data_IF_177567792574
#
_entry.id   IF_177567792574
#
_cell.length_a   1.000
_cell.length_b   1.000
_cell.length_c   1.000
_cell.angle_alpha   90.00
_cell.angle_beta   90.00
_cell.angle_gamma   90.00
#
_symmetry.space_group_name_H-M   'P 1'
#
loop_
_entity.id
_entity.type
_entity.pdbx_description
1 polymer ?
#
# COMPACT_ATOMS: atom_id res chain seq x y z
N UNK A 1 -16.51 40.02 -74.19
CA UNK A 1 -15.56 39.89 -73.10
C UNK A 1 -15.83 39.57 -71.45
N UNK A 2 -17.14 40.11 -71.09
CA UNK A 2 -17.11 40.36 -69.29
C UNK A 2 -18.26 39.23 -68.79
N UNK A 3 -18.43 37.77 -69.40
CA UNK A 3 -18.91 36.90 -68.90
C UNK A 3 -17.98 35.60 -68.63
N UNK A 4 -16.95 36.16 -69.44
CA UNK A 4 -15.81 35.16 -68.81
C UNK A 4 -15.13 34.86 -67.61
N UNK A 5 -15.00 36.63 -67.09
CA UNK A 5 -14.22 37.19 -65.82
C UNK A 5 -14.87 36.93 -64.94
N UNK A 6 -16.10 36.23 -64.90
CA UNK A 6 -17.30 36.51 -63.62
C UNK A 6 -17.25 34.76 -63.02
N UNK A 7 -16.66 33.78 -64.09
CA UNK A 7 -17.01 32.05 -64.05
C UNK A 7 -15.71 31.98 -63.24
N UNK A 8 -14.49 32.81 -64.16
CA UNK A 8 -13.10 32.25 -63.47
C UNK A 8 -13.39 32.79 -61.67
N UNK A 9 -13.91 34.20 -61.44
CA UNK A 9 -13.62 34.40 -59.78
C UNK A 9 -14.91 33.30 -59.16
N UNK A 10 -15.56 32.85 -59.55
CA UNK A 10 -16.41 31.82 -58.71
C UNK A 10 -15.96 30.67 -58.54
N UNK A 11 -14.98 29.97 -59.62
CA UNK A 11 -14.39 29.25 -59.18
C UNK A 11 -13.22 29.09 -58.49
N UNK A 12 -12.99 30.12 -58.40
CA UNK A 12 -11.56 30.85 -57.22
C UNK A 12 -12.29 30.38 -55.80
N UNK A 13 -13.48 31.42 -55.85
CA UNK A 13 -13.91 31.37 -54.36
C UNK A 13 -14.69 30.06 -53.81
N UNK A 14 -15.37 29.03 -54.49
CA UNK A 14 -15.07 27.50 -54.01
C UNK A 14 -14.69 26.74 -53.45
N UNK A 15 -13.07 27.07 -54.28
CA UNK A 15 -11.95 26.33 -53.91
C UNK A 15 -10.86 27.29 -52.39
N UNK A 16 -11.09 28.23 -52.35
CA UNK A 16 -10.76 28.91 -51.36
C UNK A 16 -11.79 28.37 -49.67
N UNK A 17 -13.05 28.95 -50.27
CA UNK A 17 -14.05 27.34 -48.93
C UNK A 17 -14.24 26.41 -48.77
N UNK A 18 -13.50 25.23 -49.48
CA UNK A 18 -13.30 24.45 -49.73
C UNK A 18 -12.04 23.94 -48.63
N UNK A 19 -10.98 24.77 -48.90
CA UNK A 19 -9.78 24.41 -48.27
C UNK A 19 -9.73 25.37 -46.89
N UNK A 20 -10.84 26.07 -46.40
CA UNK A 20 -11.19 27.09 -45.29
C UNK A 20 -11.60 25.97 -44.20
N UNK A 21 -12.74 25.14 -44.89
CA UNK A 21 -13.61 24.09 -44.05
C UNK A 21 -12.77 22.82 -44.07
N UNK A 22 -11.91 22.80 -44.73
CA UNK A 22 -11.68 21.26 -44.47
C UNK A 22 -10.03 22.09 -43.21
N UNK A 23 -9.92 23.25 -42.82
CA UNK A 23 -8.92 23.51 -42.11
C UNK A 23 -9.87 23.82 -40.54
N UNK A 24 -10.90 24.02 -40.69
CA UNK A 24 -11.61 24.37 -39.15
C UNK A 24 -12.46 22.92 -38.59
N UNK A 25 -12.04 22.21 -39.16
CA UNK A 25 -12.66 20.68 -38.88
C UNK A 25 -11.54 19.98 -38.10
N UNK A 26 -10.10 20.24 -38.16
CA UNK A 26 -8.87 19.61 -37.80
C UNK A 26 -8.26 20.19 -36.65
N UNK A 27 -9.42 21.46 -36.19
CA UNK A 27 -8.65 22.56 -34.85
C UNK A 27 -9.75 22.02 -33.89
N UNK A 28 -10.82 20.71 -33.68
CA UNK A 28 -11.54 20.35 -33.11
C UNK A 28 -11.25 19.58 -32.40
N UNK A 29 -9.80 19.04 -31.88
CA UNK A 29 -9.37 18.00 -31.21
C UNK A 29 -9.60 18.88 -29.76
N UNK A 30 -10.50 18.60 -29.17
CA UNK A 30 -11.29 19.15 -28.24
C UNK A 30 -10.26 18.24 -27.58
N UNK A 31 -9.66 19.62 -26.52
CA UNK A 31 -9.18 19.28 -25.13
C UNK A 31 -10.48 18.55 -24.23
N UNK A 32 -10.49 16.83 -24.42
CA UNK A 32 -11.46 16.54 -23.62
C UNK A 32 -10.80 16.59 -22.11
N UNK A 33 -11.64 17.28 -21.93
CA UNK A 33 -11.61 17.65 -20.23
C UNK A 33 -11.68 15.64 -19.62
N UNK A 34 -11.15 15.41 -19.29
CA UNK A 34 -10.57 14.05 -18.77
C UNK A 34 -11.27 14.21 -17.37
N UNK A 35 -12.72 13.72 -17.27
CA UNK A 35 -13.07 13.81 -16.15
C UNK A 35 -12.86 12.10 -15.81
N UNK A 36 -12.38 12.39 -14.20
CA UNK A 36 -11.82 11.22 -12.98
C UNK A 36 -13.38 10.82 -12.34
N UNK A 37 -13.09 10.05 -12.45
CA UNK A 37 -14.50 9.13 -11.12
C UNK A 37 -13.44 8.81 -10.19
N UNK A 38 -14.03 9.29 -8.85
CA UNK A 38 -13.51 8.48 -7.62
C UNK A 38 -14.58 8.16 -6.58
N UNK A 39 -14.07 6.48 -6.33
CA UNK A 39 -15.11 5.73 -5.66
C UNK A 39 -14.33 5.46 -4.24
N UNK A 40 -14.86 4.86 -3.18
CA UNK A 40 -13.90 4.55 -1.78
C UNK A 40 -15.19 3.74 -1.30
N UNK A 41 -14.06 2.93 -0.27
CA UNK A 41 -15.15 1.43 -0.12
C UNK A 41 -13.79 0.89 1.33
N UNK A 42 -14.92 0.51 2.05
CA UNK A 42 -14.45 -0.10 3.77
C UNK A 42 -13.73 -1.46 3.08
N UNK A 43 -12.30 -1.54 2.94
CA UNK A 43 -11.59 -2.89 2.80
C UNK A 43 -10.57 -2.89 3.41
N UNK A 44 -9.86 -3.82 3.78
CA UNK A 44 -8.48 -4.08 4.37
C UNK A 44 -8.47 -3.56 5.45
N UNK A 45 -9.75 -3.29 6.61
CA UNK A 45 -9.88 -2.63 7.25
C UNK A 45 -9.45 -1.29 7.58
N UNK A 46 -9.60 -0.29 6.29
CA UNK A 46 -9.57 1.30 6.13
C UNK A 46 -10.60 1.55 5.04
N UNK A 47 -10.09 2.76 4.60
CA UNK A 47 -11.05 3.40 3.38
C UNK A 47 -10.27 3.32 2.36
N UNK A 48 -10.21 2.43 1.23
CA UNK A 48 -9.86 2.29 0.33
C UNK A 48 -10.32 3.42 -1.28
N UNK A 49 -9.52 4.24 -1.70
CA UNK A 49 -10.34 4.66 -2.79
C UNK A 49 -9.32 4.69 -3.85
N UNK A 50 -10.12 4.95 -5.20
CA UNK A 50 -9.46 4.58 -6.37
C UNK A 50 -10.48 5.79 -7.25
N UNK A 51 -9.04 6.47 -8.13
CA UNK A 51 -9.32 7.29 -9.16
C UNK A 51 -9.16 7.40 -10.27
N UNK A 52 -9.72 7.04 -11.60
CA UNK A 52 -9.17 6.86 -12.87
C UNK A 52 -10.37 7.25 -13.56
N UNK A 53 -10.88 7.25 -14.91
CA UNK A 53 -11.15 7.71 -15.96
C UNK A 53 -12.10 6.50 -15.85
N UNK A 54 -12.06 5.65 -15.63
CA UNK A 54 -13.15 4.55 -16.12
C UNK A 54 -14.00 3.49 -14.78
N UNK A 55 -15.02 4.07 -14.79
CA UNK A 55 -15.67 3.73 -13.82
C UNK A 55 -15.72 1.83 -13.45
N UNK A 56 -15.75 1.11 -15.22
CA UNK A 56 -15.85 -0.01 -15.06
C UNK A 56 -14.89 -0.70 -14.37
N UNK A 57 -13.42 -0.08 -14.79
CA UNK A 57 -12.01 -0.18 -14.57
C UNK A 57 -11.68 -0.44 -13.21
N UNK A 58 -12.55 0.81 -12.59
CA UNK A 58 -12.34 0.91 -11.08
C UNK A 58 -13.35 -0.10 -10.26
N UNK A 59 -14.10 -0.70 -10.96
CA UNK A 59 -15.22 -1.77 -10.06
C UNK A 59 -14.16 -2.68 -10.10
N UNK A 60 -13.68 -3.26 -11.20
CA UNK A 60 -12.47 -4.81 -11.63
C UNK A 60 -11.47 -4.66 -10.32
N UNK A 61 -11.08 -3.35 -10.56
CA UNK A 61 -10.02 -3.14 -9.17
C UNK A 61 -10.24 -3.67 -7.59
N UNK A 62 -11.38 -2.99 -7.12
CA UNK A 62 -11.73 -3.22 -5.98
C UNK A 62 -11.89 -4.81 -6.04
N UNK A 63 -12.78 -5.57 -6.85
CA UNK A 63 -12.59 -6.82 -6.96
C UNK A 63 -10.73 -8.04 -6.97
N UNK A 64 -10.10 -7.20 -7.28
CA UNK A 64 -8.97 -7.69 -6.94
C UNK A 64 -8.19 -7.07 -5.79
N UNK A 65 -8.37 -6.11 -4.86
CA UNK A 65 -8.69 -5.62 -3.34
C UNK A 65 -9.18 -6.80 -2.37
N UNK A 66 -10.93 -7.04 -3.05
CA UNK A 66 -11.38 -8.11 -2.19
C UNK A 66 -11.06 -8.86 -2.01
N UNK A 67 -9.98 -9.54 -2.90
CA UNK A 67 -9.53 -11.39 -2.90
C UNK A 67 -8.32 -11.23 -1.94
N UNK A 68 -7.63 -9.97 -2.35
CA UNK A 68 -6.92 -10.08 -0.99
C UNK A 68 -6.83 -9.76 0.12
N UNK A 69 -7.80 -9.38 0.65
CA UNK A 69 -8.66 -9.16 1.87
C UNK A 69 -9.00 -10.25 2.18
N UNK A 70 -10.42 -11.29 1.66
CA UNK A 70 -10.10 -12.57 1.76
C UNK A 70 -9.18 -13.80 2.46
N UNK A 71 -7.84 -13.39 1.63
CA UNK A 71 -6.88 -14.32 1.59
C UNK A 71 -6.05 -13.62 2.90
N UNK A 72 -6.02 -13.11 3.31
CA UNK A 72 -5.27 -11.74 4.41
C UNK A 72 -5.98 -11.83 5.83
N UNK A 73 -6.94 -12.09 5.37
CA UNK A 73 -8.16 -11.74 6.99
C UNK A 73 -7.88 -12.43 7.90
N UNK A 74 -6.67 -12.22 9.02
CA UNK A 74 -6.33 -12.54 10.31
C UNK A 74 -8.23 -13.40 11.05
N UNK A 75 -9.61 -12.06 11.07
CA UNK A 75 -10.29 -12.44 11.44
C UNK A 75 -11.47 -13.52 11.15
N UNK A 76 -11.22 -14.35 9.51
CA UNK A 76 -12.38 -15.08 9.04
C UNK A 76 -11.85 -16.05 9.20
N UNK A 77 -11.72 -17.34 9.89
CA UNK A 77 -11.63 -18.68 10.27
C UNK A 77 -11.36 -19.09 8.86
N UNK A 78 -12.58 -18.65 7.54
CA UNK A 78 -12.35 -19.69 6.38
C UNK A 78 -11.19 -18.69 5.25
N UNK A 79 -10.34 -17.63 5.61
CA UNK A 79 -9.33 -17.22 4.98
C UNK A 79 -8.19 -17.84 4.79
N UNK A 80 -7.28 -17.95 3.67
CA UNK A 80 -6.25 -19.17 3.55
C UNK A 80 -5.06 -18.43 4.98
N UNK A 81 -4.92 -17.37 5.18
CA UNK A 81 -3.93 -17.01 6.52
C UNK A 81 -4.71 -17.57 7.67
N UNK A 82 -5.78 -17.87 8.20
CA UNK A 82 -6.31 -18.12 9.28
C UNK A 82 -6.14 -19.77 9.10
N UNK A 83 -6.58 -20.42 8.11
CA UNK A 83 -6.18 -22.11 7.47
C UNK A 83 -4.81 -22.15 8.03
N UNK A 84 -3.86 -21.65 7.48
CA UNK A 84 -2.30 -21.17 7.65
C UNK A 84 -2.24 -21.47 9.18
N UNK A 85 -2.75 -20.55 9.78
CA UNK A 85 -2.36 -20.33 11.21
C UNK A 85 -3.01 -21.58 11.99
N UNK A 86 -4.20 -21.74 12.10
CA UNK A 86 -4.65 -22.93 12.71
C UNK A 86 -3.78 -24.49 12.36
N UNK A 87 -3.54 -24.45 11.25
CA UNK A 87 -2.58 -25.82 10.91
C UNK A 87 -1.57 -25.80 10.76
N UNK A 88 -1.05 -24.65 10.77
CA UNK A 88 0.38 -25.10 10.82
C UNK A 88 1.50 -25.37 9.46
N UNK A 89 0.38 -25.26 8.35
CA UNK A 89 1.02 -25.81 7.62
C UNK A 89 -0.53 -25.82 5.86
N UNK A 90 -0.46 -25.13 5.02
CA UNK A 90 -1.29 -25.11 3.59
C UNK A 90 -0.59 -25.11 2.48
N UNK A 91 -1.18 -26.11 1.65
CA UNK A 91 -1.21 -25.43 -0.11
C UNK A 91 -1.65 -24.43 0.11
N UNK A 92 -1.11 -23.36 -0.31
CA UNK A 92 -1.65 -22.05 -0.68
C UNK A 92 -1.87 -21.67 -1.93
N UNK A 93 -3.06 -20.98 -2.09
CA UNK A 93 -2.87 -20.14 -3.99
C UNK A 93 -1.80 -18.91 -3.89
N UNK A 94 -1.62 -18.48 -5.01
CA UNK A 94 -0.67 -17.95 -6.11
C UNK A 94 -0.79 -16.60 -4.90
N UNK A 95 -1.81 -16.02 -4.14
CA UNK A 95 -1.89 -14.51 -3.83
C UNK A 95 -0.81 -14.92 -2.36
N UNK A 96 -1.28 -16.21 -1.32
CA UNK A 96 -0.49 -16.07 -0.01
C UNK A 96 0.53 -16.31 0.07
N UNK A 97 0.73 -17.30 -1.02
CA UNK A 97 2.43 -17.98 -1.58
C UNK A 97 3.26 -16.47 -2.01
N UNK A 98 2.53 -15.72 -3.18
CA UNK A 98 3.74 -14.24 -3.36
C UNK A 98 3.86 -13.73 -1.81
N UNK A 99 2.76 -13.25 -1.55
CA UNK A 99 3.04 -12.59 -0.08
C UNK A 99 4.04 -12.73 0.67
N UNK A 100 4.07 -14.12 1.23
CA UNK A 100 4.53 -14.75 2.28
C UNK A 100 6.28 -14.95 1.68
N UNK A 101 6.62 -15.15 0.48
CA UNK A 101 7.73 -15.26 -0.50
C UNK A 101 8.67 -14.04 -0.27
N UNK A 102 7.95 -12.56 -0.96
CA UNK A 102 8.08 -11.47 -0.70
C UNK A 102 8.77 -10.86 0.86
N UNK A 103 7.70 -11.39 1.48
CA UNK A 103 8.24 -11.56 3.24
C UNK A 103 9.39 -11.99 3.68
N UNK A 104 9.57 -12.65 3.17
CA UNK A 104 11.22 -13.52 3.57
C UNK A 104 12.27 -12.89 2.96
N UNK A 105 11.97 -12.01 1.90
CA UNK A 105 13.12 -11.24 1.43
C UNK A 105 13.14 -10.57 2.27
N UNK A 106 12.65 -9.27 2.43
CA UNK A 106 12.52 -8.37 3.49
C UNK A 106 12.95 -9.18 4.70
N UNK A 107 12.57 -9.93 5.31
CA UNK A 107 13.20 -10.92 6.61
C UNK A 107 14.56 -10.93 6.66
N UNK A 108 15.46 -10.97 5.38
CA UNK A 108 16.58 -11.58 4.60
C UNK A 108 17.23 -10.52 5.05
N UNK A 109 16.84 -9.56 4.01
CA UNK A 109 17.58 -8.09 4.19
C UNK A 109 17.65 -7.05 5.13
N UNK A 110 16.73 -7.50 6.23
CA UNK A 110 16.54 -6.56 7.41
C UNK A 110 16.96 -6.85 8.66
N UNK A 111 17.91 -8.32 8.25
CA UNK A 111 18.05 -9.01 9.48
C UNK A 111 16.71 -9.34 10.69
N UNK A 112 15.86 -10.05 10.15
CA UNK A 112 14.60 -9.90 10.72
C UNK A 112 14.20 -8.61 11.71
N UNK A 113 14.26 -7.44 10.93
CA UNK A 113 13.46 -6.57 11.13
C UNK A 113 12.08 -6.68 11.03
N UNK A 114 11.72 -6.99 9.92
CA UNK A 114 10.58 -6.97 9.28
C UNK A 114 10.60 -8.35 9.56
N UNK A 115 9.57 -9.35 10.21
CA UNK A 115 9.24 -10.60 10.44
C UNK A 115 7.67 -10.50 10.37
N UNK A 116 7.05 -11.50 9.49
CA UNK A 116 5.50 -11.71 9.55
C UNK A 116 4.78 -13.01 10.20
N UNK A 117 6.22 -13.44 11.00
CA UNK A 117 5.98 -14.22 12.02
C UNK A 117 4.92 -14.01 13.67
N UNK A 118 5.01 -12.33 13.89
CA UNK A 118 4.71 -11.18 14.58
C UNK A 118 3.56 -11.83 15.32
N UNK A 119 2.71 -12.44 14.78
CA UNK A 119 0.93 -12.77 14.99
C UNK A 119 0.80 -13.00 16.67
N UNK A 120 1.48 -14.15 17.41
CA UNK A 120 1.58 -14.21 18.70
C UNK A 120 1.46 -12.94 19.68
N UNK A 121 2.35 -12.03 19.12
CA UNK A 121 2.89 -10.72 19.31
C UNK A 121 1.72 -9.74 19.01
N UNK A 122 1.49 -9.56 17.93
CA UNK A 122 0.56 -8.47 17.51
C UNK A 122 -0.72 -9.03 17.82
N UNK A 123 -1.00 -9.90 18.04
CA UNK A 123 -2.46 -10.75 19.34
C UNK A 123 -2.71 -9.90 20.71
N UNK A 124 -1.78 -9.63 21.34
CA UNK A 124 -1.17 -9.37 22.51
C UNK A 124 -1.26 -8.01 22.81
N UNK A 125 -0.59 -7.23 21.64
CA UNK A 125 -0.78 -5.53 21.81
C UNK A 125 -1.62 -5.05 21.03
N UNK A 126 -2.50 -5.47 19.78
CA UNK A 126 -3.97 -5.36 19.73
C UNK A 126 -5.09 -5.82 20.44
N UNK A 127 -4.71 -6.42 21.20
CA UNK A 127 -5.97 -6.66 22.58
C UNK A 127 -5.78 -5.50 23.79
N UNK A 128 -4.43 -4.96 23.96
CA UNK A 128 -4.15 -4.00 24.33
C UNK A 128 -4.50 -2.97 24.09
N UNK A 129 -4.21 -2.44 22.80
CA UNK A 129 -4.92 -1.19 22.08
C UNK A 129 -6.32 -0.98 22.38
N UNK A 130 -7.37 -2.45 21.85
CA UNK A 130 -8.82 -2.50 22.17
C UNK A 130 -8.97 -2.43 23.52
N UNK A 131 -8.49 -2.93 24.64
CA UNK A 131 -9.17 -2.19 25.79
C UNK A 131 -8.49 -0.86 26.10
N UNK A 132 -7.69 -0.32 25.85
CA UNK A 132 -7.29 1.27 26.00
C UNK A 132 -8.74 1.94 25.20
N UNK A 133 -9.01 1.51 23.93
CA UNK A 133 -10.19 2.34 23.01
C UNK A 133 -11.63 1.93 23.94
N UNK A 134 -11.65 0.94 24.76
CA UNK A 134 -13.23 0.26 25.42
C UNK A 134 -12.80 1.32 26.49
N UNK A 135 -11.58 2.23 26.61
CA UNK A 135 -11.75 2.60 28.15
C UNK A 135 -12.05 1.63 28.94
N UNK A 136 -11.09 0.40 29.69
CA UNK A 136 -11.50 -0.52 30.26
C UNK A 136 -10.30 -0.14 31.54
N UNK A 137 -11.16 -0.21 32.23
CA UNK A 137 -10.29 0.56 34.18
C UNK A 137 -8.95 -0.33 34.04
N UNK A 138 -8.52 0.08 34.91
CA UNK A 138 -6.96 -0.79 35.07
C UNK A 138 -5.79 -1.24 33.79
N UNK A 139 -5.85 -0.72 33.16
CA UNK A 139 -5.30 -0.84 31.97
C UNK A 139 -3.70 -1.27 32.25
N UNK A 140 -3.19 -2.21 32.04
CA UNK A 140 -1.63 -2.89 31.83
C UNK A 140 -0.83 -3.14 31.09
N UNK A 141 0.35 -3.36 31.25
CA UNK A 141 0.98 -3.61 29.97
C UNK A 141 0.91 -5.27 30.35
N UNK A 142 1.09 -5.85 28.82
CA UNK A 142 1.36 -7.46 29.08
C UNK A 142 2.44 -8.41 30.14
N UNK A 143 2.44 -8.95 30.74
CA UNK A 143 3.07 -9.22 31.60
C UNK A 143 4.53 -9.56 30.94
N UNK A 144 5.80 -9.61 31.39
CA UNK A 144 7.05 -10.18 30.50
C UNK A 144 7.02 -11.57 30.32
N UNK A 145 6.21 -12.48 30.69
CA UNK A 145 6.19 -14.19 30.67
C UNK A 145 5.68 -14.04 29.44
N UNK A 146 4.34 -13.30 29.33
CA UNK A 146 3.77 -13.87 27.95
C UNK A 146 4.50 -12.91 26.79
N UNK A 147 4.84 -12.00 26.51
CA UNK A 147 6.06 -11.70 25.60
C UNK A 147 6.78 -12.48 25.59
N UNK A 148 7.68 -13.16 26.60
CA UNK A 148 8.68 -14.29 26.39
C UNK A 148 8.38 -15.01 25.73
N UNK A 149 7.29 -15.30 26.18
CA UNK A 149 6.82 -16.60 25.44
C UNK A 149 5.75 -16.41 23.80
N UNK A 150 5.51 -15.51 23.67
CA UNK A 150 5.70 -15.25 22.25
C UNK A 150 6.00 -15.05 21.25
N UNK A 151 7.00 -14.47 21.85
CA UNK A 151 8.87 -13.73 21.67
C UNK A 151 9.47 -15.25 20.59
N UNK A 152 9.13 -16.69 21.47
CA UNK A 152 9.90 -17.66 21.35
C UNK A 152 9.26 -18.52 19.64
N UNK A 153 8.41 -17.64 19.77
CA UNK A 153 7.36 -18.09 18.39
C UNK A 153 7.82 -17.48 17.25
N UNK A 154 8.32 -16.15 17.35
CA UNK A 154 9.09 -15.16 16.21
C UNK A 154 10.20 -15.94 15.41
N UNK A 155 10.29 -16.22 13.71
CA UNK A 155 11.09 -15.88 13.31
C UNK A 155 10.92 -16.50 12.19
N UNK A 156 11.04 -15.38 11.09
CA UNK A 156 10.73 -15.94 9.82
C UNK A 156 11.46 -16.91 8.80
N UNK A 157 12.70 -17.54 9.63
CA UNK A 157 13.42 -18.56 9.29
C UNK A 157 13.09 -19.96 9.34
N UNK A 158 11.69 -19.91 10.47
CA UNK A 158 11.18 -21.05 10.82
C UNK A 158 10.18 -21.30 9.63
N UNK A 159 9.85 -20.48 8.51
CA UNK A 159 8.97 -20.69 7.90
C UNK A 159 9.41 -21.88 6.58
N UNK A 160 9.00 -22.53 6.31
CA UNK A 160 9.50 -23.42 4.96
C UNK A 160 8.26 -22.97 4.05
N UNK A 161 9.13 -22.81 2.50
CA UNK A 161 8.22 -23.11 1.46
C UNK A 161 8.66 -23.99 0.34
N UNK A 162 7.98 -24.44 -0.24
CA UNK A 162 7.49 -25.16 -1.41
C UNK A 162 7.19 -24.82 -2.61
N UNK A 163 8.32 -24.35 -3.43
CA UNK A 163 8.00 -23.04 -4.74
C UNK A 163 6.86 -24.06 -5.91
N UNK A 164 7.36 -25.48 -5.53
CA UNK A 164 7.30 -26.57 -6.78
C UNK A 164 5.53 -27.01 -6.28
N UNK A 165 5.11 -26.96 -5.13
CA UNK A 165 3.57 -27.67 -4.69
C UNK A 165 2.86 -26.22 -4.11
N UNK A 166 3.61 -25.04 -4.12
CA UNK A 166 3.43 -24.02 -3.29
C UNK A 166 2.75 -24.10 -2.00
N UNK A 167 3.89 -24.66 -1.08
CA UNK A 167 3.33 -25.46 0.13
C UNK A 167 4.31 -24.54 1.07
N UNK A 168 3.23 -24.54 2.08
CA UNK A 168 3.62 -23.39 3.20
C UNK A 168 3.52 -24.33 4.29
N UNK A 169 4.73 -24.23 5.29
CA UNK A 169 4.68 -24.71 6.73
C UNK A 169 5.47 -24.08 7.55
N UNK A 170 4.79 -24.26 8.48
CA UNK A 170 5.05 -23.34 10.02
C UNK A 170 6.36 -24.48 11.16
N UNK A 171 7.08 -23.97 11.27
CA UNK A 171 8.27 -25.25 11.95
C UNK A 171 7.89 -25.77 13.49
N UNK A 172 7.01 -24.83 14.04
CA UNK A 172 6.58 -24.59 15.22
C UNK A 172 5.62 -24.45 15.82
N UNK A 173 4.75 -25.28 16.45
CA UNK A 173 3.28 -25.36 17.09
C UNK A 173 3.45 -24.14 17.61
N UNK A 174 2.17 -23.47 17.37
CA UNK A 174 1.73 -21.64 17.71
C UNK A 174 2.51 -21.12 17.12
N UNK A 175 3.16 -20.75 16.28
CA UNK A 175 3.55 -19.90 15.38
C UNK A 175 2.11 -19.33 15.01
N UNK A 176 1.94 -18.07 14.19
CA UNK A 176 1.29 -17.32 13.38
C UNK A 176 1.55 -16.52 12.65
N UNK A 177 1.31 -16.08 11.34
CA UNK A 177 1.30 -15.34 10.69
C UNK A 177 0.46 -13.68 10.32
N UNK A 178 0.89 -12.80 10.31
CA UNK A 178 0.39 -11.64 10.47
C UNK A 178 0.93 -10.92 9.34
N UNK A 179 -0.06 -10.45 7.77
CA UNK A 179 0.55 -10.12 6.78
C UNK A 179 0.34 -8.59 6.77
N UNK A 180 -0.09 -7.56 7.93
CA UNK A 180 -0.75 -6.64 8.27
C UNK A 180 0.78 -5.38 7.35
N UNK A 181 1.80 -6.12 7.54
CA UNK A 181 2.77 -4.85 6.94
C UNK A 181 2.99 -4.85 5.29
N UNK A 182 2.45 -6.04 4.45
CA UNK A 182 2.59 -6.09 3.29
C UNK A 182 1.50 -6.31 2.75
N UNK A 183 -0.01 -6.91 3.15
CA UNK A 183 -0.85 -6.99 2.63
C UNK A 183 -1.59 -5.59 1.39
N UNK A 184 -1.51 -4.60 2.37
CA UNK A 184 -2.11 -3.53 2.08
C UNK A 184 -1.42 -3.20 0.57
N UNK A 185 0.03 -2.94 0.34
CA UNK A 185 0.96 -2.72 -1.04
C UNK A 185 0.10 -3.76 -2.21
N UNK A 186 0.28 -4.64 -1.54
CA UNK A 186 0.32 -5.75 -2.13
C UNK A 186 -1.49 -5.81 -3.00
N UNK A 187 -2.40 -5.58 -2.06
CA UNK A 187 -4.14 -5.49 -2.93
C UNK A 187 -3.78 -4.22 -3.68
N UNK A 188 -2.75 -3.08 -3.42
CA UNK A 188 -2.57 -1.56 -4.25
C UNK A 188 -2.18 -2.33 -5.70
N UNK A 189 -0.90 -2.83 -5.63
CA UNK A 189 -0.81 -3.75 -6.84
C UNK A 189 -1.49 -4.71 -7.60
N UNK A 190 -1.99 -5.09 -7.11
CA UNK A 190 -2.98 -6.07 -7.79
C UNK A 190 -3.98 -5.17 -8.54
N UNK A 191 -4.60 -4.37 -7.97
CA UNK A 191 -5.68 -3.15 -8.11
C UNK A 191 -5.23 -2.79 -9.43
N UNK A 192 -4.06 -1.85 -9.27
CA UNK A 192 -3.30 -1.49 -10.35
C UNK A 192 -2.97 -2.14 -11.72
N UNK A 193 -2.65 -3.75 -11.46
CA UNK A 193 -2.02 -4.27 -12.57
C UNK A 193 -3.39 -4.62 -13.60
N UNK A 194 -4.83 -4.54 -12.64
CA UNK A 194 -5.91 -4.89 -13.02
C UNK A 194 -6.75 -3.95 -13.92
N UNK A 195 -6.07 -2.94 -13.18
CA UNK A 195 -6.14 -1.20 -14.34
C UNK A 195 -5.90 -1.00 -15.38
N UNK A 196 -4.14 -1.37 -15.13
CA UNK A 196 -3.50 -1.43 -16.60
C UNK A 196 -4.16 -2.50 -17.62
N UNK A 197 -4.65 -3.39 -17.30
CA UNK A 197 -5.45 -4.29 -17.86
C UNK A 197 -6.47 -4.32 -19.07
N UNK A 198 -7.15 -2.98 -18.18
CA UNK A 198 -8.40 -2.58 -18.56
C UNK A 198 -8.16 -1.06 -19.46
N UNK A 199 -6.52 -0.94 -19.90
CA UNK A 199 -6.08 0.20 -20.14
C UNK A 199 -6.26 1.06 -20.17
N UNK A 200 -6.22 1.21 -18.65
CA UNK A 200 -6.09 2.67 -17.75
C UNK A 200 -4.58 3.02 -18.00
N UNK A 201 -4.39 4.17 -18.08
CA UNK A 201 -3.20 4.64 -18.03
C UNK A 201 -2.88 5.88 -17.13
N UNK A 202 -3.67 6.28 -16.49
CA UNK A 202 -3.69 7.17 -15.43
C UNK A 202 -4.81 7.21 -14.07
N UNK A 203 -4.30 6.95 -13.02
CA UNK A 203 -5.08 6.28 -11.81
C UNK A 203 -4.39 6.78 -10.65
N UNK A 204 -5.09 6.96 -9.15
CA UNK A 204 -4.19 6.73 -8.16
C UNK A 204 -5.28 5.46 -7.31
N UNK A 205 -4.82 5.02 -7.15
CA UNK A 205 -5.15 3.95 -5.59
C UNK A 205 -4.57 3.88 -4.28
N UNK A 206 -5.87 4.53 -3.58
CA UNK A 206 -5.51 4.56 -2.13
C UNK A 206 -5.70 3.51 -0.81
N UNK A 207 -5.14 2.86 -0.34
CA UNK A 207 -5.44 2.12 0.61
C UNK A 207 -5.07 1.77 2.14
N UNK A 208 -5.25 3.53 2.60
CA UNK A 208 -5.27 3.84 4.32
C UNK A 208 -3.95 4.42 4.35
N UNK A 209 -3.55 5.46 3.16
CA UNK A 209 -1.90 5.75 3.21
C UNK A 209 -0.76 4.59 2.23
N UNK A 210 -1.38 3.64 1.95
CA UNK A 210 -0.72 2.62 1.04
C UNK A 210 -1.15 3.37 -0.50
N UNK A 211 0.11 3.89 -1.02
CA UNK A 211 -0.31 4.69 -2.31
C UNK A 211 0.13 4.35 -3.74
N UNK A 212 -0.63 3.93 -4.89
CA UNK A 212 0.02 4.08 -5.72
C UNK A 212 -0.29 4.82 -7.26
N UNK A 213 0.26 6.08 -7.66
CA UNK A 213 0.18 6.86 -8.62
C UNK A 213 0.73 5.77 -10.45
N UNK A 214 -0.44 5.52 -11.11
CA UNK A 214 -0.24 5.72 -12.49
C UNK A 214 0.02 6.44 -13.02
N UNK A 215 0.71 6.82 -14.25
CA UNK A 215 0.93 7.61 -15.30
C UNK A 215 0.62 9.17 -14.37
N UNK A 216 0.08 10.00 -14.81
CA UNK A 216 -0.41 11.15 -15.24
C UNK A 216 -1.69 11.76 -14.65
N UNK A 217 -2.09 12.73 -13.68
CA UNK A 217 -3.17 13.37 -13.96
C UNK A 217 -2.72 14.59 -14.93
N UNK A 218 -3.53 13.85 -16.17
CA UNK A 218 -3.22 14.88 -17.41
C UNK A 218 -1.98 15.05 -17.19
N UNK A 219 -1.47 16.33 -17.84
CA UNK A 219 -0.13 16.90 -17.57
C UNK A 219 1.22 16.91 -16.59
N UNK A 220 0.54 16.58 -15.23
CA UNK A 220 1.26 16.85 -13.96
C UNK A 220 1.14 15.34 -13.13
N UNK A 221 2.14 15.45 -12.66
CA UNK A 221 2.50 14.27 -11.42
C UNK A 221 1.25 14.03 -10.18
N UNK A 222 1.06 12.82 -9.95
CA UNK A 222 -0.08 12.67 -9.01
C UNK A 222 0.78 13.39 -7.94
N UNK A 223 -0.40 14.52 -7.26
CA UNK A 223 -0.04 14.93 -5.80
C UNK A 223 -0.32 14.19 -4.74
N UNK A 224 0.26 13.74 -3.71
CA UNK A 224 -0.03 12.79 -2.83
C UNK A 224 0.34 13.87 -1.49
N UNK A 225 -0.76 14.24 -0.31
CA UNK A 225 -0.29 14.63 0.93
C UNK A 225 0.39 13.98 2.20
N UNK A 226 1.51 13.94 2.79
CA UNK A 226 1.68 12.94 3.82
C UNK A 226 1.03 13.74 5.28
N UNK A 227 0.65 13.22 5.75
CA UNK A 227 0.08 13.97 7.23
C UNK A 227 0.50 14.13 7.75
N UNK A 228 0.54 14.98 8.80
CA UNK A 228 1.46 15.22 10.31
C UNK A 228 0.96 14.93 11.12
N UNK A 229 2.47 13.91 11.95
CA UNK A 229 2.21 12.73 12.76
C UNK A 229 1.74 12.93 14.36
N UNK A 230 1.51 14.17 14.43
CA UNK A 230 1.01 14.23 15.93
C UNK A 230 -0.20 15.91 15.24
N UNK A 231 -0.31 16.28 14.81
CA UNK A 231 -1.48 17.33 14.03
C UNK A 231 -2.10 16.68 12.50
N UNK A 232 -3.33 15.60 12.34
CA UNK A 232 -3.80 15.25 11.29
C UNK A 232 -4.40 15.66 10.42
N UNK A 233 -4.50 16.59 10.53
CA UNK A 233 -5.37 17.82 10.00
C UNK A 233 -4.74 19.03 9.05
N UNK A 234 -2.89 18.42 9.21
CA UNK A 234 -2.19 19.10 8.68
C UNK A 234 -1.43 18.70 7.85
N UNK A 235 -0.81 18.33 6.73
CA UNK A 235 -0.03 17.87 5.53
C UNK A 235 1.53 18.57 5.99
N UNK A 236 2.47 17.71 6.04
CA UNK A 236 4.01 18.25 6.29
C UNK A 236 4.72 18.43 4.99
N UNK A 237 4.25 17.52 4.11
CA UNK A 237 4.61 18.11 2.55
C UNK A 237 4.06 17.05 1.67
N UNK A 238 4.15 17.12 0.11
CA UNK A 238 3.54 16.70 -0.75
C UNK A 238 4.21 15.90 -1.23
N UNK A 239 4.27 14.68 -1.95
CA UNK A 239 5.03 13.98 -2.77
C UNK A 239 4.19 13.78 -4.14
N UNK A 240 5.32 14.19 -5.54
CA UNK A 240 4.87 14.04 -6.96
C UNK A 240 5.15 12.80 -7.38
N UNK A 241 3.96 12.00 -7.15
CA UNK A 241 4.58 10.87 -7.88
C UNK A 241 3.67 10.20 -9.37
N UNK A 242 4.51 9.60 -10.24
CA UNK A 242 3.90 9.35 -11.39
C UNK A 242 4.97 7.57 -11.36
N UNK A 243 4.07 6.24 -11.95
CA UNK A 243 4.57 4.88 -11.71
C UNK A 243 5.07 4.65 -10.57
N UNK A 244 4.90 5.69 -8.97
CA UNK A 244 5.53 4.69 -8.34
C UNK A 244 4.21 4.56 -7.00
N UNK A 245 4.55 3.65 -6.38
CA UNK A 245 3.93 3.41 -4.99
C UNK A 245 5.03 4.18 -3.74
N UNK A 246 3.72 4.75 -2.69
CA UNK A 246 4.54 5.31 -1.87
C UNK A 246 3.28 4.94 -0.40
N UNK A 247 4.07 4.45 0.91
CA UNK A 247 3.23 4.12 2.36
C UNK A 247 4.30 4.47 3.22
N UNK A 248 3.29 5.12 4.24
CA UNK A 248 3.79 6.06 5.39
C UNK A 248 3.55 4.41 6.79
N UNK A 249 4.68 4.36 7.58
CA UNK A 249 4.41 3.30 8.69
C UNK A 249 4.56 4.35 10.01
N UNK A 250 3.27 4.44 11.34
CA UNK A 250 3.49 6.03 11.58
C UNK A 250 2.72 5.27 13.34
N UNK A 251 3.68 5.74 14.43
CA UNK A 251 3.25 5.17 16.08
C UNK A 251 1.78 5.95 16.47
N UNK A 252 1.30 6.49 15.42
CA UNK A 252 0.07 7.63 15.52
C UNK A 252 -1.20 6.66 14.97
N UNK A 253 -0.87 5.57 14.11
CA UNK A 253 -2.26 5.11 13.81
C UNK A 253 -2.61 4.15 14.47
N UNK A 254 -2.23 3.45 14.83
CA UNK A 254 -3.02 2.39 16.26
C UNK A 254 -2.33 2.10 17.58
N UNK A 255 -2.50 3.29 18.57
CA UNK A 255 -1.88 2.80 19.69
C UNK A 255 -2.25 3.01 20.89
N UNK A 256 -1.76 3.21 22.05
CA UNK A 256 -2.62 3.57 23.12
C UNK A 256 -1.34 3.83 24.22
N UNK A 257 -1.85 5.08 25.16
CA UNK A 257 -1.16 5.99 26.01
C UNK A 257 -1.35 5.24 27.54
N UNK A 258 0.14 4.80 28.21
CA UNK A 258 0.23 4.14 29.23
C UNK A 258 1.21 5.48 30.40
N UNK A 259 0.97 5.81 31.37
CA UNK A 259 1.79 6.52 31.69
C UNK A 259 2.58 7.65 31.31
N UNK A 260 2.08 8.32 30.21
CA UNK A 260 2.71 9.09 29.35
C UNK A 260 3.68 8.30 28.24
N UNK A 261 3.45 7.29 28.36
CA UNK A 261 4.13 6.25 27.28
C UNK A 261 3.39 6.30 26.48
N UNK A 262 3.52 6.14 24.63
CA UNK A 262 2.93 5.82 23.77
C UNK A 262 3.62 4.14 23.28
N UNK A 263 2.29 3.42 22.94
CA UNK A 263 2.54 1.82 22.36
C UNK A 263 1.73 1.74 21.55
N UNK A 264 2.27 2.06 19.82
CA UNK A 264 2.02 1.71 19.23
C UNK A 264 1.85 0.05 18.35
N UNK A 265 1.39 0.06 17.29
CA UNK A 265 1.10 -1.91 16.54
C UNK A 265 2.12 -1.91 16.22
N UNK A 266 3.07 -0.94 15.57
CA UNK A 266 4.58 -1.62 15.23
C UNK A 266 5.46 -2.50 16.49
N UNK A 267 5.34 -3.23 16.13
CA UNK A 267 6.15 -4.58 17.03
C UNK A 267 7.37 -4.64 16.39
N UNK A 268 8.40 -4.53 17.45
CA UNK A 268 10.07 -5.09 17.13
C UNK A 268 9.97 -6.56 17.47
N UNK A 269 10.31 -7.52 16.31
CA UNK A 269 10.24 -8.48 16.09
C UNK A 269 11.60 -9.17 17.27
N UNK A 270 12.53 -8.45 17.58
CA UNK A 270 13.67 -9.05 18.01
C UNK A 270 13.34 -8.54 19.96
N UNK A 271 12.36 -7.85 20.33
CA UNK A 271 11.98 -7.50 21.64
C UNK A 271 10.96 -8.30 22.10
N UNK A 272 9.92 -8.08 21.11
CA UNK A 272 8.77 -8.21 21.39
C UNK A 272 7.34 -6.81 21.92
N UNK A 273 8.40 -6.09 21.74
CA UNK A 273 7.70 -4.88 22.03
C UNK A 273 7.17 -3.69 21.39
N UNK A 274 6.38 -2.74 21.10
CA UNK A 274 6.24 -2.03 20.30
C UNK A 274 7.49 -0.88 20.35
N UNK A 275 7.38 -0.54 18.73
CA UNK A 275 8.78 0.31 18.54
C UNK A 275 9.21 1.65 19.53
N UNK A 276 10.42 1.58 20.04
CA UNK A 276 10.15 2.43 20.86
C UNK A 276 11.80 3.62 20.95
N UNK A 277 11.47 4.14 19.57
CA UNK A 277 12.88 5.00 18.86
C UNK A 277 11.94 6.58 18.98
N UNK A 278 12.99 7.06 18.34
CA UNK A 278 12.61 8.87 18.17
C UNK A 278 12.19 9.02 16.70
N UNK A 279 11.49 8.22 16.74
CA UNK A 279 10.61 8.39 14.66
C UNK A 279 8.86 7.76 15.15
N UNK A 280 8.67 9.15 14.81
CA UNK A 280 6.70 9.07 14.73
C UNK A 280 6.58 8.58 13.20
N UNK A 281 7.35 8.57 12.20
CA UNK A 281 6.86 8.05 11.05
C UNK A 281 7.55 8.21 9.91
N UNK A 282 7.81 7.26 9.26
CA UNK A 282 8.77 6.78 7.89
C UNK A 282 7.83 6.54 6.68
N UNK A 283 8.11 7.04 5.86
CA UNK A 283 7.59 7.21 4.31
C UNK A 283 8.53 6.55 3.54
N UNK A 284 8.07 6.01 2.44
CA UNK A 284 9.08 5.14 1.42
C UNK A 284 8.12 5.65 0.24
N UNK A 285 8.77 5.59 -0.78
CA UNK A 285 8.49 5.97 -1.93
C UNK A 285 9.27 4.70 -2.99
N UNK A 286 8.52 3.97 -3.91
CA UNK A 286 8.70 3.03 -4.80
C UNK A 286 8.72 2.12 -5.54
N UNK A 287 8.83 1.72 -6.35
CA UNK A 287 8.12 0.99 -8.00
C UNK A 287 7.22 0.73 -7.57
N UNK A 288 6.92 0.08 -6.64
CA UNK A 288 5.59 -0.59 -6.65
C UNK A 288 4.77 -0.22 -4.88
N UNK A 289 3.82 -0.82 -4.36
CA UNK A 289 2.98 -0.30 -2.96
C UNK A 289 3.21 -1.08 -2.65
N UNK A 290 3.74 -2.62 -2.53
CA UNK A 290 4.21 -3.71 -1.50
C UNK A 290 5.45 -3.50 -1.05
N UNK A 291 6.50 -2.64 -2.14
CA UNK A 291 7.71 -2.62 -1.43
C UNK A 291 7.98 -1.16 -0.63
N UNK A 292 6.65 -0.14 -0.73
CA UNK A 292 6.78 0.95 0.10
C UNK A 292 6.34 0.29 1.50
N UNK A 293 5.21 -0.09 1.43
CA UNK A 293 4.28 -1.30 2.15
C UNK A 293 5.52 -1.71 3.21
N UNK A 294 6.08 -3.10 2.79
CA UNK A 294 7.28 -3.73 3.36
C UNK A 294 8.26 -2.66 4.23
N UNK A 295 8.93 -2.25 3.06
CA UNK A 295 9.69 -1.08 3.50
C UNK A 295 10.00 0.10 4.82
N UNK A 296 8.31 0.35 4.37
CA UNK A 296 7.62 1.87 5.48
C UNK A 296 8.06 1.19 7.11
N UNK A 297 7.21 -0.09 7.38
CA UNK A 297 7.43 -0.90 8.07
C UNK A 297 8.92 -1.49 8.86
N UNK A 298 10.01 -1.46 7.69
CA UNK A 298 11.29 -2.13 8.25
C UNK A 298 12.05 -1.14 8.69
N UNK A 299 12.03 0.30 7.70
CA UNK A 299 13.01 1.53 8.01
C UNK A 299 12.23 1.68 9.45
N UNK A 300 10.86 2.14 9.47
CA UNK A 300 10.29 2.29 11.20
C UNK A 300 10.95 0.91 12.49
N UNK A 301 10.93 0.09 11.94
CA UNK A 301 11.52 -0.67 13.06
C UNK A 301 13.30 -1.14 13.56
N UNK A 302 13.91 -0.98 12.39
CA UNK A 302 15.32 -0.59 12.14
C UNK A 302 15.73 0.63 12.56
N UNK A 303 15.28 1.74 13.02
CA UNK A 303 15.10 3.48 13.26
C UNK A 303 16.40 3.59 11.81
N UNK A 304 16.69 5.04 11.90
CA UNK A 304 17.17 5.99 11.05
C UNK A 304 18.14 5.77 10.17
N UNK A 305 19.15 5.49 11.55
CA UNK A 305 20.29 5.06 10.48
C UNK A 305 20.21 3.76 9.54
N UNK A 306 20.06 2.84 10.13
CA UNK A 306 19.96 1.43 9.78
C UNK A 306 19.32 1.14 8.36
N UNK A 307 18.29 2.11 8.90
CA UNK A 307 16.89 2.10 7.83
C UNK A 307 17.08 2.59 6.76
N UNK A 308 17.94 3.85 6.79
CA UNK A 308 18.73 4.88 5.64
C UNK A 308 19.73 3.82 4.93
N UNK A 309 20.44 3.12 5.40
CA UNK A 309 21.82 2.09 4.66
C UNK A 309 21.08 1.11 3.96
N UNK A 310 19.75 0.38 4.58
CA UNK A 310 19.24 -0.30 3.65
C UNK A 310 18.40 -0.09 2.51
N UNK A 311 17.89 1.18 2.55
CA UNK A 311 17.26 1.70 1.25
C UNK A 311 18.04 2.56 0.19
N UNK A 312 19.20 2.83 1.23
CA UNK A 312 20.63 3.06 -0.15
C UNK A 312 20.46 1.70 -0.78
N UNK A 313 20.64 0.60 -0.72
CA UNK A 313 21.26 -0.56 -0.92
C UNK A 313 19.95 -0.74 -2.00
N UNK A 314 18.68 -0.36 -2.64
CA UNK A 314 17.83 -0.76 -3.14
C UNK A 314 17.44 0.27 -4.20
N UNK A 315 17.24 0.18 -5.84
CA UNK A 315 16.60 0.73 -6.45
C UNK A 315 15.34 1.40 -6.55
N UNK A 316 15.60 2.56 -6.79
CA UNK A 316 14.17 3.74 -6.63
C UNK A 316 13.59 3.47 -5.49
N UNK A 317 14.23 3.30 -4.44
CA UNK A 317 13.67 3.61 -2.97
C UNK A 317 14.01 5.08 -2.59
N UNK A 318 13.18 5.48 -1.99
CA UNK A 318 13.08 6.88 -1.25
C UNK A 318 12.89 7.24 -0.11
N UNK A 319 13.55 7.39 0.82
CA UNK A 319 12.92 7.60 2.37
C UNK A 319 12.62 8.86 2.65
N UNK A 320 11.38 9.31 3.38
CA UNK A 320 11.35 10.34 4.65
C UNK A 320 11.06 9.89 5.69
N UNK A 321 11.30 10.61 6.76
CA UNK A 321 11.42 9.86 8.06
C UNK A 321 10.98 11.24 8.82
N UNK A 322 9.82 11.43 9.86
CA UNK A 322 9.55 11.98 10.78
C UNK A 322 10.02 12.06 12.13
N UNK A 323 10.84 12.38 12.73
CA UNK A 323 11.27 12.19 13.75
C UNK A 323 10.15 12.98 15.09
N UNK A 324 10.40 12.71 16.42
CA UNK A 324 9.57 13.03 17.60
C UNK A 324 9.75 14.70 17.89
#
# INVERSE_FOLDING_TARGET
>A
MIKASLRAKRSNLLKAASSLALFVLFSLSGCSFQSYHKEARLMLGTIVEITCQDRAAITSAFEEIKKIEIIANNFNPGSEISRLNAAGKIQAGEDLFNMVRESLKYYRLSEGAFDITVGPLASIWKEKIREAENNVRGLTLPAGSQIKKALSLVGSDKISLDDNSSFISLTQSGMSIDLGAIAKGYAVDKAVRRLKESGVRSALVNAGGNVYCLGKKGSRKWRVGVRHPRKPAEIVFYLNLENQGAATSGDYEQFFILDKKRYSHIINPKTGWPVDNNISSVTIIAPDAATSDGLSTTVFVLGKEKGLELAEKMDGVEVKIIEN
#
